data_IF_696692563421
#
_entry.id   IF_696692563421
#
_cell.length_a   1.000
_cell.length_b   1.000
_cell.length_c   1.000
_cell.angle_alpha   90.00
_cell.angle_beta   90.00
_cell.angle_gamma   90.00
#
_symmetry.space_group_name_H-M   'P 1'
#
loop_
_entity.id
_entity.type
_entity.pdbx_description
1 polymer ?
#
# COMPACT_ATOMS: atom_id res chain seq x y z
N UNK A 1 -4.06 4.48 30.89
CA UNK A 1 -4.07 3.64 30.78
C UNK A 1 -3.27 2.75 30.33
N UNK A 2 -2.25 2.89 29.46
CA UNK A 2 -0.72 2.08 29.07
C UNK A 2 -0.43 1.41 30.40
N UNK A 3 -0.07 2.21 30.97
CA UNK A 3 0.50 2.03 32.79
C UNK A 3 -0.42 0.69 33.61
N UNK A 4 -1.81 0.62 33.18
CA UNK A 4 -2.79 -0.65 33.75
C UNK A 4 -2.44 -1.75 33.27
N UNK A 5 -2.25 -1.58 31.64
CA UNK A 5 -2.15 -3.00 31.17
C UNK A 5 -0.87 -3.44 31.08
N UNK A 6 0.30 -2.93 31.60
CA UNK A 6 1.58 -3.29 31.47
C UNK A 6 1.54 -3.96 32.75
N UNK A 7 0.49 -3.83 33.72
CA UNK A 7 0.62 -4.51 35.35
C UNK A 7 0.26 -5.82 35.14
N UNK A 8 -0.74 -6.02 33.77
CA UNK A 8 -1.90 -7.50 34.22
C UNK A 8 -1.30 -8.49 33.19
N UNK A 9 0.37 -8.55 33.01
CA UNK A 9 1.06 -9.86 32.47
C UNK A 9 0.48 -10.50 31.18
N UNK A 10 -0.95 -10.32 31.04
CA UNK A 10 -1.35 -11.49 30.09
C UNK A 10 -1.70 -10.67 28.77
N UNK A 11 -0.70 -9.77 28.11
CA UNK A 11 -0.65 -9.55 26.95
C UNK A 11 -2.06 -8.90 26.23
N UNK A 12 -2.06 -8.52 25.30
CA UNK A 12 -3.10 -8.45 24.19
C UNK A 12 -2.79 -7.62 23.28
N UNK A 13 -4.25 -6.85 23.33
CA UNK A 13 -3.84 -5.60 21.82
C UNK A 13 -4.92 -4.58 22.46
N UNK A 14 -4.13 -3.06 22.32
CA UNK A 14 -4.36 -1.80 22.82
C UNK A 14 -4.80 -1.02 21.45
N UNK A 15 -6.14 -0.57 21.74
CA UNK A 15 -6.66 -0.08 20.71
C UNK A 15 -6.65 1.83 20.68
N UNK A 16 -5.98 2.13 20.16
CA UNK A 16 -5.97 3.59 20.63
C UNK A 16 -6.61 4.26 19.77
N UNK A 17 -7.73 5.16 19.79
CA UNK A 17 -8.78 6.06 19.33
C UNK A 17 -7.88 7.51 19.63
N UNK A 18 -7.58 7.98 18.67
CA UNK A 18 -6.81 9.75 18.96
C UNK A 18 -7.32 10.67 17.93
N UNK A 19 -7.58 11.28 18.48
CA UNK A 19 -8.11 12.90 17.76
C UNK A 19 -7.21 13.85 17.24
N UNK A 20 -6.33 14.41 18.58
CA UNK A 20 -5.77 15.42 18.15
C UNK A 20 -4.32 15.06 18.59
N UNK A 21 -3.38 16.41 18.08
CA UNK A 21 -1.74 15.94 18.86
C UNK A 21 -1.59 15.37 20.39
N UNK A 22 -0.88 14.66 20.82
CA UNK A 22 -0.56 14.39 21.86
C UNK A 22 -0.08 15.56 22.49
N UNK A 23 -0.46 16.94 23.25
CA UNK A 23 0.18 17.53 23.64
C UNK A 23 0.93 17.85 25.35
N UNK A 24 0.53 17.12 25.95
CA UNK A 24 0.34 17.03 27.44
C UNK A 24 0.68 15.67 27.95
N UNK A 25 1.21 15.49 28.79
CA UNK A 25 2.16 14.06 29.68
C UNK A 25 3.18 13.62 29.02
N UNK A 26 4.01 12.38 29.39
CA UNK A 26 4.58 11.88 29.03
C UNK A 26 4.91 11.48 27.20
N UNK A 27 5.90 11.74 26.32
CA UNK A 27 5.64 12.13 25.14
C UNK A 27 5.03 13.07 24.39
N UNK A 28 5.06 14.01 25.57
CA UNK A 28 4.22 15.14 24.34
C UNK A 28 4.96 15.60 23.22
N UNK A 29 3.83 15.75 21.71
CA UNK A 29 4.70 15.84 20.57
C UNK A 29 4.42 17.96 20.31
N UNK A 30 5.27 18.51 19.73
CA UNK A 30 5.24 20.02 19.00
C UNK A 30 4.51 19.52 17.49
N UNK A 31 4.33 20.68 16.84
CA UNK A 31 4.21 21.01 15.95
C UNK A 31 5.30 21.30 15.25
N UNK A 32 5.38 20.35 14.38
CA UNK A 32 6.79 20.19 13.38
C UNK A 32 6.41 19.89 11.92
N UNK A 33 5.49 19.78 11.33
CA UNK A 33 5.16 19.38 10.18
C UNK A 33 4.71 20.74 9.24
N UNK A 34 4.79 22.24 9.61
CA UNK A 34 4.13 23.16 9.46
C UNK A 34 4.98 24.55 8.73
N UNK A 35 6.08 23.79 8.94
CA UNK A 35 7.61 24.37 8.64
C UNK A 35 7.56 24.39 6.73
N UNK A 36 7.27 24.81 5.70
CA UNK A 36 7.05 24.89 4.58
C UNK A 36 8.91 24.57 4.18
N UNK A 37 9.52 25.09 4.97
CA UNK A 37 11.05 25.58 4.45
C UNK A 37 11.84 24.47 4.63
N UNK A 38 11.45 23.19 5.47
CA UNK A 38 12.36 22.31 5.61
C UNK A 38 11.81 21.08 4.51
N UNK A 39 10.89 20.46 4.13
CA UNK A 39 10.48 19.90 2.28
C UNK A 39 11.58 20.11 1.43
N UNK A 40 11.63 19.18 0.72
CA UNK A 40 13.05 19.27 -0.25
C UNK A 40 14.20 19.45 0.08
N UNK A 41 14.46 19.26 1.74
CA UNK A 41 16.15 19.69 2.30
C UNK A 41 16.10 18.18 2.67
N UNK A 42 17.59 18.46 2.88
CA UNK A 42 18.21 16.94 4.04
C UNK A 42 17.54 16.98 5.29
N UNK A 43 16.86 17.96 5.87
CA UNK A 43 16.58 17.52 6.92
C UNK A 43 14.79 17.17 7.11
N UNK A 44 14.53 17.21 5.71
CA UNK A 44 13.15 16.71 5.53
C UNK A 44 12.52 15.36 6.12
N UNK A 45 13.53 14.49 6.17
CA UNK A 45 13.45 12.66 6.82
C UNK A 45 13.25 13.01 8.04
N UNK A 46 14.14 13.90 9.15
CA UNK A 46 13.44 14.23 10.53
C UNK A 46 11.99 14.36 10.87
N UNK A 47 10.93 15.02 10.06
CA UNK A 47 9.91 15.08 10.10
C UNK A 47 8.71 13.53 10.31
N UNK A 48 9.58 12.95 9.43
CA UNK A 48 8.81 11.11 9.45
C UNK A 48 9.67 10.12 10.65
N UNK A 49 10.10 10.69 11.02
CA UNK A 49 10.97 9.94 12.38
C UNK A 49 10.19 10.87 13.31
N UNK A 50 9.53 9.64 14.10
CA UNK A 50 9.32 10.11 15.59
C UNK A 50 10.17 11.24 16.57
N UNK A 51 9.18 11.88 17.27
CA UNK A 51 10.27 12.94 17.59
C UNK A 51 10.81 12.72 19.05
N UNK A 52 10.48 12.17 19.60
CA UNK A 52 10.56 12.23 21.32
C UNK A 52 10.30 10.15 21.38
N UNK A 53 12.43 9.58 21.48
CA UNK A 53 12.61 8.12 21.54
C UNK A 53 11.27 7.29 22.15
N UNK A 54 10.76 8.40 23.49
CA UNK A 54 9.65 7.55 23.96
C UNK A 54 8.59 6.81 23.25
N UNK A 55 8.40 7.43 22.38
CA UNK A 55 7.54 6.19 21.24
C UNK A 55 8.21 4.91 21.12
N UNK A 56 9.57 5.09 20.85
CA UNK A 56 10.25 3.47 20.49
C UNK A 56 10.85 3.14 21.55
N UNK A 57 10.82 3.34 22.82
CA UNK A 57 11.32 2.89 24.40
C UNK A 57 9.59 2.29 24.65
N UNK A 58 8.55 3.05 24.11
CA UNK A 58 6.98 2.43 25.00
C UNK A 58 7.10 1.36 23.92
N UNK A 59 7.16 1.14 22.37
CA UNK A 59 7.18 0.03 21.90
C UNK A 59 7.38 -1.05 22.17
N UNK A 60 9.05 -0.82 22.65
CA UNK A 60 9.73 -1.99 23.05
C UNK A 60 9.14 -2.48 24.31
N UNK A 61 8.55 -1.93 25.07
CA UNK A 61 7.87 -1.95 26.61
C UNK A 61 7.29 -2.95 25.96
N UNK A 62 6.02 -2.43 25.42
CA UNK A 62 4.50 -3.11 25.05
C UNK A 62 5.17 -4.20 24.80
N UNK A 63 5.97 -4.69 23.69
CA UNK A 63 6.40 -5.98 23.18
C UNK A 63 7.20 -6.82 23.94
N UNK A 64 7.54 -5.87 24.92
CA UNK A 64 8.03 -7.51 26.11
C UNK A 64 6.85 -8.02 27.01
N UNK A 65 5.84 -7.33 27.11
CA UNK A 65 4.91 -7.98 27.27
C UNK A 65 3.53 -8.30 26.69
N UNK A 66 3.98 -8.48 25.18
CA UNK A 66 2.91 -9.00 24.39
C UNK A 66 1.91 -8.49 23.88
N UNK A 67 1.86 -6.59 23.55
CA UNK A 67 1.11 -5.71 24.05
C UNK A 67 1.13 -5.52 22.19
N UNK A 68 0.28 -5.67 21.29
CA UNK A 68 -0.13 -5.36 20.08
C UNK A 68 -0.88 -3.49 20.07
N UNK A 69 -0.12 -2.93 19.01
CA UNK A 69 -0.67 -1.24 19.35
C UNK A 69 -1.77 -0.97 18.15
N UNK A 70 -3.07 -1.11 17.69
CA UNK A 70 -3.94 -0.34 16.72
C UNK A 70 -3.79 0.98 16.95
N UNK A 71 -3.98 1.69 16.21
CA UNK A 71 -3.94 3.62 15.93
C UNK A 71 -5.03 3.85 15.37
N UNK A 72 -6.20 4.32 15.39
CA UNK A 72 -7.32 5.21 14.67
C UNK A 72 -7.03 6.62 15.07
N UNK A 73 -6.69 7.29 13.84
CA UNK A 73 -6.40 8.99 14.02
C UNK A 73 -7.80 9.57 13.34
N UNK A 74 -7.91 10.44 14.23
CA UNK A 74 -9.66 10.92 13.13
C UNK A 74 -9.44 12.09 13.12
N UNK A 75 -8.15 12.92 13.05
CA UNK A 75 -8.32 14.41 13.53
C UNK A 75 -8.07 15.28 12.12
N UNK A 76 -8.62 16.26 12.17
CA UNK A 76 -8.73 17.34 10.80
C UNK A 76 -7.10 18.27 11.12
N UNK A 77 -6.62 18.08 11.97
CA UNK A 77 -5.56 18.70 12.01
C UNK A 77 -4.36 18.08 12.19
N UNK A 78 -2.94 18.22 12.24
CA UNK A 78 -1.91 17.77 12.23
C UNK A 78 -1.77 17.06 14.08
N UNK A 79 -1.61 15.45 13.85
CA UNK A 79 -1.17 14.64 14.81
C UNK A 79 -0.21 14.25 15.03
N UNK A 80 0.93 14.29 13.96
CA UNK A 80 2.21 13.34 14.40
C UNK A 80 1.96 11.95 13.90
N UNK A 81 1.93 11.40 13.02
CA UNK A 81 1.37 10.27 12.65
C UNK A 81 2.96 9.23 12.89
N UNK A 82 3.89 10.45 12.29
CA UNK A 82 5.18 9.63 12.68
C UNK A 82 5.35 8.89 13.89
N UNK A 83 5.12 10.13 15.03
CA UNK A 83 5.44 9.78 16.51
C UNK A 83 4.30 8.50 16.69
N UNK A 84 3.47 8.47 16.46
CA UNK A 84 2.03 7.35 16.89
C UNK A 84 2.08 6.08 16.30
N UNK A 85 2.27 6.49 14.75
CA UNK A 85 2.35 5.05 14.32
C UNK A 85 4.03 4.10 14.07
N UNK A 86 4.92 4.66 14.94
CA UNK A 86 5.96 3.95 15.16
C UNK A 86 5.61 3.01 16.48
N UNK A 87 4.43 3.38 17.46
CA UNK A 87 3.82 1.95 18.16
C UNK A 87 3.22 1.23 17.25
N UNK A 88 2.51 1.13 16.29
CA UNK A 88 2.09 0.15 15.67
C UNK A 88 3.16 -0.63 15.00
N UNK A 89 4.33 0.33 13.91
CA UNK A 89 5.27 -0.62 13.64
C UNK A 89 5.78 -1.50 14.28
N UNK A 90 6.29 -0.64 15.42
CA UNK A 90 7.38 -2.22 16.33
C UNK A 90 6.11 -3.24 17.14
N UNK A 91 5.24 -2.85 17.54
CA UNK A 91 4.47 -3.88 18.23
C UNK A 91 3.79 -4.45 17.16
N UNK A 92 3.94 -4.53 15.68
CA UNK A 92 3.27 -5.75 15.07
C UNK A 92 1.54 -5.12 14.18
N UNK A 93 1.07 -4.10 15.08
CA UNK A 93 0.17 -3.75 14.27
C UNK A 93 -0.59 -2.58 13.42
N UNK A 94 -1.04 -1.72 13.38
CA UNK A 94 -1.66 -0.99 11.86
C UNK A 94 -1.67 0.21 12.44
N UNK A 95 -2.09 1.30 11.40
CA UNK A 95 -2.48 2.97 11.97
C UNK A 95 -3.63 2.58 10.75
N UNK A 96 -4.74 3.32 10.82
CA UNK A 96 -5.89 3.46 10.40
C UNK A 96 -6.31 4.99 10.61
N UNK A 97 -5.94 5.53 9.81
CA UNK A 97 -5.98 7.16 8.81
C UNK A 97 -7.40 7.73 8.71
N UNK A 98 -8.30 8.79 9.28
CA UNK A 98 -9.34 9.36 8.55
C UNK A 98 -9.51 10.61 9.05
N UNK A 99 -8.81 11.49 7.71
CA UNK A 99 -8.45 12.54 7.53
C UNK A 99 -10.14 13.45 7.72
N UNK A 100 -10.38 14.55 8.78
CA UNK A 100 -11.20 15.20 8.94
C UNK A 100 -12.38 14.38 9.02
N UNK A 101 -12.13 14.01 10.01
CA UNK A 101 -13.53 12.81 9.92
C UNK A 101 -15.04 13.08 9.90
N UNK A 102 -15.66 12.51 9.58
CA UNK A 102 -17.28 13.22 9.53
C UNK A 102 -18.21 11.55 9.59
N UNK A 103 -18.98 11.93 10.83
CA UNK A 103 -19.62 10.27 10.94
C UNK A 103 -20.92 9.87 9.98
N UNK A 104 -21.81 10.76 9.17
CA UNK A 104 -22.51 10.26 8.47
C UNK A 104 -21.58 9.92 6.97
N UNK A 105 -20.21 10.27 6.75
CA UNK A 105 -19.88 9.81 5.67
C UNK A 105 -18.88 8.40 5.99
N UNK A 106 -18.06 8.77 6.76
CA UNK A 106 -17.08 7.20 8.01
C UNK A 106 -17.32 7.16 8.23
N UNK A 107 -18.47 6.97 9.06
CA UNK A 107 -18.88 6.33 10.41
C UNK A 107 -19.10 4.44 9.82
N UNK A 108 -19.65 4.01 8.25
CA UNK A 108 -19.25 3.15 8.41
C UNK A 108 -18.37 2.37 8.21
N UNK A 109 -17.03 3.22 7.36
CA UNK A 109 -15.77 2.96 7.27
C UNK A 109 -15.07 2.43 8.70
N UNK A 110 -15.74 3.29 9.38
CA UNK A 110 -14.72 2.65 10.58
C UNK A 110 -15.36 1.40 11.30
N UNK A 111 -16.79 1.51 11.46
CA UNK A 111 -17.59 -0.07 12.42
C UNK A 111 -17.23 -0.74 11.33
N UNK A 112 -17.09 -1.22 9.98
CA UNK A 112 -16.16 -2.40 9.16
C UNK A 112 -15.23 -2.39 9.53
N UNK A 113 -14.22 -1.59 9.33
CA UNK A 113 -12.65 -1.99 9.85
C UNK A 113 -12.53 -2.24 11.25
N UNK A 114 -13.10 -1.30 12.02
CA UNK A 114 -13.42 -1.97 13.49
C UNK A 114 -13.70 -3.58 13.83
N UNK A 115 -15.13 -4.02 13.34
CA UNK A 115 -15.55 -5.31 12.95
C UNK A 115 -14.44 -5.77 12.72
N UNK A 116 -13.72 -5.35 11.51
CA UNK A 116 -13.09 -6.30 11.14
C UNK A 116 -11.64 -6.87 12.24
N UNK A 117 -11.44 -6.05 12.70
CA UNK A 117 -9.79 -5.79 13.11
C UNK A 117 -10.39 -6.42 14.87
N UNK A 118 -11.30 -6.58 15.10
CA UNK A 118 -11.63 -7.59 16.26
C UNK A 118 -12.18 -8.75 15.89
N UNK A 119 -12.40 -9.08 14.88
CA UNK A 119 -13.17 -10.64 14.32
C UNK A 119 -12.08 -11.31 13.50
N UNK A 120 -11.02 -10.33 12.72
CA UNK A 120 -10.18 -11.50 11.74
C UNK A 120 -9.19 -12.54 13.03
N UNK A 121 -8.99 -13.29 12.10
CA UNK A 121 -8.13 -14.32 12.40
C UNK A 121 -6.55 -13.54 13.53
N UNK A 122 -6.29 -13.45 14.40
CA UNK A 122 -5.68 -12.67 14.19
C UNK A 122 -4.35 -13.84 15.59
N UNK A 123 -3.05 -14.08 15.31
CA UNK A 123 -2.20 -14.98 15.87
C UNK A 123 -1.77 -13.42 17.30
N UNK A 124 -2.00 -14.21 18.42
CA UNK A 124 -1.31 -13.85 19.86
C UNK A 124 0.19 -13.97 20.36
N UNK A 125 1.15 -12.85 20.58
CA UNK A 125 1.97 -13.68 21.35
C UNK A 125 3.20 -13.88 20.46
N UNK A 126 3.12 -14.01 19.05
CA UNK A 126 3.75 -14.88 18.12
C UNK A 126 5.85 -14.23 17.90
N UNK A 127 5.99 -15.53 17.88
CA UNK A 127 7.39 -14.96 17.24
C UNK A 127 7.63 -15.82 15.84
N UNK A 128 8.13 -15.21 15.23
CA UNK A 128 8.22 -15.64 13.38
C UNK A 128 9.65 -15.99 13.55
N UNK A 129 10.21 -16.90 12.79
CA UNK A 129 11.63 -17.78 12.43
C UNK A 129 11.51 -18.23 11.06
N UNK A 130 12.80 -17.51 10.14
CA UNK A 130 12.74 -18.10 9.11
C UNK A 130 14.03 -18.90 8.73
N UNK A 131 14.32 -19.71 8.34
CA UNK A 131 15.57 -20.84 8.04
C UNK A 131 15.41 -21.34 6.77
N UNK A 132 16.64 -21.18 6.63
CA UNK A 132 16.84 -21.64 4.77
C UNK A 132 17.89 -22.41 4.36
N UNK A 133 18.00 -23.18 3.27
CA UNK A 133 19.05 -24.35 3.38
C UNK A 133 20.49 -23.75 3.43
N UNK A 134 21.58 -24.70 3.75
CA UNK A 134 22.72 -24.42 3.32
C UNK A 134 23.14 -23.36 2.07
N UNK A 135 24.11 -22.57 2.35
CA UNK A 135 24.42 -20.88 1.64
C UNK A 135 23.83 -19.85 1.35
N UNK A 136 22.50 -19.42 1.62
CA UNK A 136 21.73 -18.87 2.31
C UNK A 136 21.76 -18.25 3.58
N UNK A 137 21.26 -17.10 3.36
CA UNK A 137 21.72 -16.10 4.96
C UNK A 137 20.58 -15.08 4.89
N UNK A 138 19.58 -14.94 5.54
CA UNK A 138 18.35 -13.73 5.53
C UNK A 138 19.35 -12.21 5.93
N UNK A 139 19.27 -10.99 5.71
CA UNK A 139 20.31 -10.06 5.52
C UNK A 139 19.27 -8.97 6.73
N UNK A 140 18.28 -8.91 6.34
CA UNK A 140 17.32 -7.77 6.33
C UNK A 140 16.15 -7.99 6.65
N UNK A 141 15.14 -7.66 7.31
CA UNK A 141 13.77 -7.75 7.37
C UNK A 141 12.84 -6.82 7.46
N UNK A 142 11.75 -6.88 6.36
CA UNK A 142 11.10 -5.67 6.50
C UNK A 142 9.46 -5.70 6.70
N UNK A 143 9.24 -4.65 7.61
CA UNK A 143 7.05 -5.00 7.88
C UNK A 143 7.00 -4.05 9.09
N UNK A 144 6.36 -4.82 9.56
CA UNK A 144 5.71 -4.35 11.32
C UNK A 144 5.76 -5.74 12.36
N UNK A 145 6.83 -5.20 12.77
CA UNK A 145 7.75 -5.94 13.99
C UNK A 145 8.24 -5.35 14.49
N UNK A 146 9.07 -6.32 15.82
CA UNK A 146 10.30 -5.71 16.60
C UNK A 146 11.34 -6.92 16.29
N UNK A 147 12.61 -7.19 16.25
CA UNK A 147 13.56 -7.93 16.34
C UNK A 147 14.15 -8.41 17.61
N UNK A 148 13.92 -9.55 18.16
CA UNK A 148 14.38 -9.70 19.47
C UNK A 148 15.87 -9.81 19.37
N UNK A 149 16.22 -11.02 18.75
CA UNK A 149 17.36 -11.24 18.26
C UNK A 149 17.48 -11.07 16.55
N UNK A 150 18.87 -11.28 15.92
CA UNK A 150 19.12 -11.42 14.57
C UNK A 150 18.42 -11.92 13.79
N UNK A 151 17.52 -12.80 14.25
CA UNK A 151 16.76 -13.45 13.72
C UNK A 151 15.17 -14.24 13.80
N UNK A 152 14.86 -13.38 14.70
CA UNK A 152 13.67 -14.13 15.36
C UNK A 152 12.83 -12.47 15.22
N UNK A 153 11.56 -12.60 15.13
CA UNK A 153 10.65 -11.56 14.58
C UNK A 153 10.16 -11.81 15.87
N UNK A 154 9.63 -10.76 16.77
CA UNK A 154 8.61 -10.25 17.86
C UNK A 154 7.20 -9.65 17.10
N UNK A 155 6.15 -10.76 17.34
CA UNK A 155 4.94 -10.21 16.73
C UNK A 155 4.00 -10.50 18.21
N UNK A 156 3.89 -9.28 18.67
CA UNK A 156 2.40 -9.15 19.82
C UNK A 156 1.34 -9.91 19.34
N UNK A 157 0.81 -8.50 18.05
CA UNK A 157 -0.13 -9.51 17.66
C UNK A 157 0.09 -9.39 16.14
N UNK A 158 -0.11 -10.44 15.37
CA UNK A 158 -0.18 -10.13 13.62
C UNK A 158 -1.66 -10.69 13.57
N UNK A 159 -2.10 -10.67 12.33
CA UNK A 159 -3.14 -11.05 12.12
C UNK A 159 -3.30 -11.43 10.13
N UNK A 160 -3.89 -12.10 9.72
CA UNK A 160 -4.16 -12.69 8.03
C UNK A 160 -4.06 -11.52 7.34
N UNK A 161 -3.93 -10.65 7.83
CA UNK A 161 -4.33 -9.31 6.22
C UNK A 161 -2.66 -8.34 6.30
N UNK A 162 -1.61 -9.23 7.16
CA UNK A 162 -0.10 -8.62 7.27
C UNK A 162 0.71 -9.09 6.05
N UNK A 163 1.46 -9.05 5.68
CA UNK A 163 2.76 -9.33 4.76
C UNK A 163 4.23 -8.73 5.05
N UNK A 164 5.11 -9.79 5.02
CA UNK A 164 6.48 -9.30 5.67
C UNK A 164 7.87 -9.56 4.08
N UNK A 165 8.54 -8.85 3.98
CA UNK A 165 9.09 -8.96 3.42
C UNK A 165 11.07 -9.40 3.88
N UNK A 166 11.84 -10.04 3.05
CA UNK A 166 12.87 -10.21 3.33
C UNK A 166 13.78 -10.19 2.42
N UNK A 167 15.01 -9.49 2.49
CA UNK A 167 16.29 -9.72 1.94
C UNK A 167 17.30 -10.98 1.91
N UNK A 168 17.94 -11.66 1.27
CA UNK A 168 18.68 -13.14 1.31
C UNK A 168 20.27 -12.60 0.59
N UNK A 169 21.15 -13.39 1.05
CA UNK A 169 22.62 -12.88 0.56
C UNK A 169 22.89 -14.65 0.10
N UNK A 170 23.09 -14.66 -0.67
CA UNK A 170 24.00 -16.07 -1.36
C UNK A 170 25.65 -15.96 -0.88
N UNK A 171 25.75 -17.16 0.15
CA UNK A 171 27.14 -17.02 -0.03
C UNK A 171 28.02 -17.84 -0.80
N UNK A 172 29.19 -17.35 -1.19
CA UNK A 172 30.14 -18.23 -2.62
C UNK A 172 29.91 -19.09 -2.85
N UNK A 173 30.32 -19.96 -2.01
CA UNK A 173 30.36 -21.33 -1.14
C UNK A 173 29.75 -22.69 -1.85
N UNK A 174 28.66 -22.46 -1.61
CA UNK A 174 27.78 -23.40 -1.19
C UNK A 174 26.22 -24.10 -2.08
N UNK A 175 25.99 -23.26 -3.02
CA UNK A 175 24.66 -23.85 -4.00
C UNK A 175 25.14 -25.62 -5.10
N UNK A 176 25.65 -25.94 -4.14
CA UNK A 176 26.00 -27.45 -5.06
C UNK A 176 24.91 -28.32 -4.55
N UNK A 177 23.96 -27.98 -4.36
CA UNK A 177 22.63 -28.88 -4.00
C UNK A 177 21.36 -27.80 -4.90
N UNK A 178 20.92 -28.80 -5.93
CA UNK A 178 19.68 -28.14 -7.38
C UNK A 178 18.33 -27.30 -6.63
N UNK A 179 18.20 -27.90 -5.18
CA UNK A 179 17.47 -27.29 -4.91
C UNK A 179 17.89 -26.49 -3.54
N UNK A 180 17.11 -25.23 -3.12
CA UNK A 180 17.35 -24.72 -1.74
C UNK A 180 15.54 -24.73 -0.41
N UNK A 181 15.53 -24.88 0.37
CA UNK A 181 14.50 -25.15 1.41
C UNK A 181 14.49 -23.28 2.22
N UNK A 182 13.00 -23.56 2.32
CA UNK A 182 12.82 -22.14 2.77
C UNK A 182 11.66 -22.69 3.75
N UNK A 183 12.25 -22.23 5.17
CA UNK A 183 10.77 -22.94 6.03
C UNK A 183 11.13 -21.18 6.84
N UNK A 184 9.62 -20.94 7.34
CA UNK A 184 8.83 -19.94 7.88
C UNK A 184 7.95 -20.63 8.90
N UNK A 185 8.49 -20.79 10.34
CA UNK A 185 8.16 -20.85 11.36
C UNK A 185 7.87 -19.68 12.12
N UNK A 186 5.99 -19.52 12.10
CA UNK A 186 5.18 -19.07 13.27
C UNK A 186 5.05 -19.36 14.54
N UNK A 187 5.35 -19.44 15.75
CA UNK A 187 4.82 -19.83 17.07
C UNK A 187 4.34 -18.42 17.53
N UNK A 188 2.74 -18.82 18.07
CA UNK A 188 1.88 -18.35 18.58
C UNK A 188 0.30 -18.90 19.23
N UNK A 189 0.27 -17.91 20.08
CA UNK A 189 -1.17 -18.43 21.03
C UNK A 189 -2.61 -18.13 20.11
N UNK A 190 -3.52 -19.05 19.58
CA UNK A 190 -4.78 -19.02 18.69
C UNK A 190 -5.82 -18.20 19.71
N UNK A 191 -6.54 -17.52 19.33
CA UNK A 191 -7.50 -16.78 19.94
C UNK A 191 -8.48 -17.50 21.16
N UNK A 192 -8.32 -19.06 20.87
CA UNK A 192 -9.49 -19.87 21.71
C UNK A 192 -7.83 -20.58 22.68
N UNK A 193 -6.80 -19.72 22.99
CA UNK A 193 -6.13 -20.30 24.05
C UNK A 193 -4.73 -21.01 23.86
N UNK A 194 -5.19 -21.77 22.30
CA UNK A 194 -3.84 -23.01 22.20
C UNK A 194 -2.94 -22.46 21.57
N UNK A 195 -1.57 -22.86 21.90
CA UNK A 195 0.00 -23.07 21.54
C UNK A 195 -0.30 -23.26 20.31
N UNK A 196 0.11 -22.21 19.33
CA UNK A 196 0.17 -23.57 17.79
C UNK A 196 1.37 -22.93 17.03
N UNK A 197 1.71 -23.92 15.92
CA UNK A 197 3.34 -23.41 15.34
C UNK A 197 2.59 -24.11 14.11
N UNK A 198 2.47 -22.41 13.20
CA UNK A 198 2.32 -22.57 11.60
C UNK A 198 3.55 -22.69 10.76
N UNK A 199 3.72 -23.68 9.66
CA UNK A 199 4.98 -23.48 9.36
C UNK A 199 4.60 -23.51 7.69
N UNK A 200 5.36 -23.18 6.95
CA UNK A 200 5.01 -22.61 5.71
C UNK A 200 6.81 -23.32 5.16
N UNK A 201 6.65 -24.13 3.71
CA UNK A 201 7.64 -25.30 3.06
C UNK A 201 7.96 -24.64 1.85
N UNK A 202 8.81 -23.90 1.48
CA UNK A 202 8.97 -23.52 0.19
C UNK A 202 10.27 -24.09 -0.32
N UNK A 203 10.33 -24.69 -1.74
CA UNK A 203 11.69 -25.29 -2.26
C UNK A 203 11.86 -24.84 -3.75
N UNK A 204 12.94 -24.01 -3.97
CA UNK A 204 13.37 -23.27 -5.30
C UNK A 204 14.51 -23.80 -5.29
N UNK A 205 14.31 -23.98 -7.14
CA UNK A 205 15.61 -24.57 -8.02
C UNK A 205 16.27 -23.95 -7.88
N UNK A 206 17.48 -24.16 -7.64
CA UNK A 206 18.90 -23.45 -8.22
C UNK A 206 19.39 -23.40 -9.10
N UNK A 207 19.72 -22.64 -10.45
CA UNK A 207 20.04 -22.41 -11.35
C UNK A 207 21.00 -21.60 -11.67
N UNK A 208 22.23 -22.16 -12.50
CA UNK A 208 23.00 -21.46 -13.22
C UNK A 208 23.12 -20.95 -14.16
N UNK A 209 22.12 -20.99 -15.09
CA UNK A 209 22.04 -20.19 -15.93
C UNK A 209 21.02 -18.82 -15.63
N UNK A 210 21.34 -17.35 -15.89
CA UNK A 210 20.86 -15.90 -15.42
C UNK A 210 20.01 -15.98 -16.48
N UNK A 211 19.42 -16.34 -17.75
CA UNK A 211 18.40 -16.42 -17.96
C UNK A 211 17.40 -17.10 -17.82
N UNK A 212 17.56 -18.16 -17.12
CA UNK A 212 16.40 -18.77 -16.69
C UNK A 212 16.29 -18.17 -15.09
N UNK A 213 17.46 -17.89 -14.79
CA UNK A 213 16.58 -17.08 -13.24
C UNK A 213 15.36 -15.76 -13.87
N UNK A 214 15.77 -15.14 -14.41
CA UNK A 214 15.07 -14.07 -15.19
C UNK A 214 13.53 -14.80 -15.67
N UNK A 215 13.71 -15.59 -15.77
CA UNK A 215 12.29 -16.24 -16.57
C UNK A 215 11.28 -16.47 -15.17
N UNK A 216 11.97 -16.76 -14.27
CA UNK A 216 11.05 -17.12 -12.54
C UNK A 216 11.08 -15.64 -11.98
N UNK A 217 11.33 -14.81 -11.92
CA UNK A 217 11.25 -13.85 -11.78
C UNK A 217 10.06 -13.04 -11.10
N UNK A 218 9.05 -13.23 -10.23
CA UNK A 218 8.01 -12.80 -9.62
C UNK A 218 8.44 -11.32 -9.37
N UNK A 219 7.24 -10.10 -10.83
CA UNK A 219 7.44 -8.79 -10.54
C UNK A 219 6.83 -8.37 -9.22
N UNK A 220 5.84 -8.98 -9.00
CA UNK A 220 4.77 -8.77 -7.42
C UNK A 220 5.87 -8.76 -6.21
N UNK A 221 6.74 -10.24 -5.87
CA UNK A 221 7.59 -9.36 -4.57
C UNK A 221 8.34 -8.53 -4.42
N UNK A 222 8.93 -8.43 -6.21
CA UNK A 222 10.04 -7.57 -6.12
C UNK A 222 9.99 -6.30 -5.87
N UNK A 223 8.35 -5.79 -6.60
CA UNK A 223 7.77 -4.45 -6.39
C UNK A 223 7.42 -4.38 -5.12
N UNK A 224 6.70 -5.45 -4.28
CA UNK A 224 6.39 -5.43 -2.41
C UNK A 224 8.30 -4.88 -1.52
N UNK A 225 9.14 -5.65 -2.50
CA UNK A 225 10.40 -5.69 -1.79
C UNK A 225 10.60 -4.00 -1.85
N UNK A 226 10.59 -3.72 -3.27
CA UNK A 226 11.40 -2.33 -3.53
C UNK A 226 10.15 -1.47 -2.88
N UNK A 227 8.87 -1.30 -3.23
CA UNK A 227 8.24 -0.63 -1.79
C UNK A 227 9.08 -0.75 -0.09
N UNK A 228 8.67 -1.43 0.40
CA UNK A 228 9.39 -1.75 1.61
C UNK A 228 10.93 -0.47 1.64
N UNK A 229 12.11 -1.06 0.99
CA UNK A 229 13.25 -0.65 0.62
C UNK A 229 13.14 1.23 0.20
N UNK A 230 12.19 1.77 -0.14
CA UNK A 230 12.24 3.21 -0.84
C UNK A 230 11.66 3.45 0.55
N UNK A 231 10.14 3.57 0.64
CA UNK A 231 9.83 3.58 2.68
C UNK A 231 10.70 3.72 3.31
N UNK A 232 11.60 2.56 3.58
CA UNK A 232 12.71 3.00 4.55
C UNK A 232 13.77 3.82 4.50
N UNK A 233 14.13 4.24 3.32
CA UNK A 233 15.31 5.32 2.63
C UNK A 233 14.46 6.05 2.86
N UNK A 234 12.95 7.06 2.73
CA UNK A 234 12.74 8.10 2.99
C UNK A 234 13.36 8.22 4.63
N UNK A 235 13.38 7.46 4.92
CA UNK A 235 13.59 7.97 7.14
C UNK A 235 14.86 8.41 7.13
N UNK A 236 15.97 7.88 6.24
CA UNK A 236 17.60 8.56 6.19
C UNK A 236 17.70 9.23 5.44
N UNK A 237 17.02 9.81 4.37
CA UNK A 237 17.30 10.56 2.99
C UNK A 237 16.39 10.88 2.34
N UNK A 238 16.78 12.40 1.50
CA UNK A 238 15.61 12.96 0.52
C UNK A 238 14.73 12.05 -0.13
N UNK A 239 13.67 12.50 -0.37
CA UNK A 239 12.64 11.48 -1.02
C UNK A 239 13.16 11.51 -2.61
N UNK A 240 13.46 12.46 -3.03
CA UNK A 240 14.40 11.94 -4.34
C UNK A 240 15.48 10.95 -4.52
N UNK A 241 15.95 10.79 -3.68
CA UNK A 241 16.95 10.01 -3.11
C UNK A 241 16.53 8.75 -3.61
N UNK A 242 15.35 8.60 -2.65
CA UNK A 242 14.43 7.24 -2.46
C UNK A 242 13.98 6.64 -3.89
N UNK A 243 13.70 7.77 -4.81
CA UNK A 243 13.10 7.04 -6.07
C UNK A 243 14.00 7.08 -6.95
N UNK A 244 15.14 7.89 -6.53
CA UNK A 244 16.53 7.47 -7.56
C UNK A 244 16.79 5.66 -7.24
N UNK A 245 17.08 5.57 -5.59
CA UNK A 245 17.76 4.27 -5.59
C UNK A 245 16.45 3.00 -6.17
N UNK A 246 15.37 3.35 -6.00
CA UNK A 246 14.52 3.00 -6.79
C UNK A 246 15.03 2.59 -8.38
N UNK A 247 15.22 3.96 -8.94
CA UNK A 247 14.98 3.66 -10.37
C UNK A 247 16.40 2.99 -11.04
N UNK A 248 17.71 2.93 -10.27
CA UNK A 248 18.54 2.55 -10.06
C UNK A 248 18.43 0.91 -10.31
N UNK A 249 17.81 0.47 -9.10
CA UNK A 249 17.89 -0.71 -9.30
C UNK A 249 16.81 -1.47 -10.53
N UNK A 250 16.15 -0.41 -10.68
CA UNK A 250 15.49 -0.87 -12.00
C UNK A 250 16.44 -1.41 -13.35
N UNK A 251 16.95 -0.20 -13.62
CA UNK A 251 17.86 0.15 -14.28
C UNK A 251 19.08 -1.34 -14.09
N UNK A 252 19.43 -1.49 -12.85
CA UNK A 252 20.50 -2.50 -12.85
C UNK A 252 20.68 -3.61 -13.43
N UNK A 253 18.81 -4.04 -12.95
CA UNK A 253 18.45 -5.15 -13.32
C UNK A 253 18.13 -5.96 -14.69
N UNK A 254 17.77 -4.61 -15.61
CA UNK A 254 17.24 -4.66 -16.75
C UNK A 254 18.64 -4.32 -17.52
N UNK A 255 19.92 -3.83 -17.47
CA UNK A 255 21.28 -4.00 -18.02
C UNK A 255 21.70 -5.05 -18.01
N UNK A 256 22.00 -5.85 -16.21
CA UNK A 256 22.10 -6.94 -16.67
C UNK A 256 22.03 -8.45 -17.45
N UNK A 257 20.01 -7.86 -17.98
CA UNK A 257 19.69 -9.19 -19.04
C UNK A 257 19.91 -8.77 -20.03
N UNK A 258 19.94 -7.11 -20.36
CA UNK A 258 20.07 -7.08 -21.56
C UNK A 258 21.86 -7.13 -21.85
N UNK A 259 22.48 -7.44 -21.30
CA UNK A 259 23.77 -7.83 -21.51
C UNK A 259 24.31 -9.08 -21.57
N UNK A 260 23.20 -10.02 -21.26
CA UNK A 260 23.38 -11.90 -21.87
C UNK A 260 22.86 -11.30 -23.36
N UNK A 261 22.03 -10.79 -23.91
CA UNK A 261 21.50 -11.12 -24.95
C UNK A 261 22.13 -10.08 -26.15
N UNK A 262 23.03 -9.05 -26.13
CA UNK A 262 23.24 -8.27 -26.51
C UNK A 262 24.36 -8.50 -28.05
N UNK A 263 24.74 -9.86 -27.76
CA UNK A 263 26.07 -10.44 -28.61
C UNK A 263 24.65 -11.10 -29.65
N UNK A 264 23.91 -11.96 -29.31
CA UNK A 264 23.25 -12.66 -30.45
C UNK A 264 21.60 -12.09 -31.01
N UNK A 265 21.79 -10.96 -30.72
CA UNK A 265 20.52 -9.88 -32.04
C UNK A 265 21.35 -8.29 -31.42
N UNK A 266 21.37 -7.93 -33.15
CA UNK A 266 22.11 -6.27 -33.35
C UNK A 266 20.93 -5.62 -33.22
N UNK A 267 20.13 -5.16 -32.06
CA UNK A 267 19.43 -4.63 -31.82
C UNK A 267 19.56 -3.59 -30.98
N UNK A 268 20.68 -2.80 -31.56
CA UNK A 268 20.91 -1.66 -30.60
C UNK A 268 20.17 -0.53 -30.32
N UNK A 269 19.07 -0.38 -30.84
CA UNK A 269 17.99 0.26 -30.50
C UNK A 269 16.65 -0.17 -29.77
N UNK A 270 16.49 -1.08 -29.27
CA UNK A 270 15.08 -1.67 -29.35
C UNK A 270 15.03 -1.83 -27.46
N UNK A 271 14.31 -1.61 -26.51
CA UNK A 271 14.58 -1.84 -25.12
C UNK A 271 14.10 -3.23 -25.04
N UNK A 272 15.24 -4.13 -24.23
CA UNK A 272 15.26 -5.42 -24.10
C UNK A 272 14.93 -5.91 -22.42
N UNK A 273 13.87 -6.17 -21.93
CA UNK A 273 13.73 -6.63 -21.24
C UNK A 273 13.06 -7.98 -21.08
N UNK A 274 12.66 -8.90 -19.70
CA UNK A 274 12.38 -10.08 -19.53
C UNK A 274 10.80 -10.44 -19.57
N UNK A 275 10.03 -11.36 -20.13
CA UNK A 275 8.66 -10.85 -20.32
C UNK A 275 7.95 -11.05 -18.57
N UNK A 276 8.66 -11.55 -17.96
CA UNK A 276 8.50 -12.03 -16.49
C UNK A 276 8.24 -10.83 -15.86
N UNK A 277 9.51 -9.84 -16.31
CA UNK A 277 9.52 -8.20 -15.44
C UNK A 277 8.60 -7.18 -16.75
N UNK A 278 8.23 -7.77 -17.56
CA UNK A 278 7.36 -6.55 -18.45
C UNK A 278 6.90 -5.32 -17.33
N UNK A 279 6.21 -5.67 -16.84
CA UNK A 279 5.72 -4.52 -15.90
C UNK A 279 6.32 -4.30 -14.46
N UNK A 280 7.41 -4.25 -14.48
CA UNK A 280 8.36 -3.70 -13.43
C UNK A 280 8.89 -2.40 -13.47
N UNK A 281 8.90 -1.53 -14.88
CA UNK A 281 8.85 -0.33 -14.98
C UNK A 281 7.96 0.69 -14.70
N UNK A 282 6.33 -0.12 -14.75
CA UNK A 282 5.07 0.47 -14.73
C UNK A 282 4.85 0.76 -13.28
N UNK A 283 5.10 -0.17 -12.60
CA UNK A 283 5.34 -0.57 -10.99
C UNK A 283 6.48 0.26 -10.35
N UNK A 284 7.21 0.58 -10.68
CA UNK A 284 8.71 1.65 -10.17
C UNK A 284 8.22 3.03 -10.54
N UNK A 285 7.49 3.31 -11.62
CA UNK A 285 6.70 4.66 -11.86
C UNK A 285 5.63 4.87 -10.96
N UNK A 286 4.46 3.93 -10.68
CA UNK A 286 3.67 3.80 -9.62
C UNK A 286 4.24 3.89 -8.35
N UNK A 287 5.22 3.37 -7.80
CA UNK A 287 6.10 3.30 -6.45
C UNK A 287 6.55 5.12 -6.12
N UNK A 288 7.14 5.52 -7.52
CA UNK A 288 7.63 6.45 -7.26
C UNK A 288 6.74 8.04 -7.43
N UNK A 289 5.32 7.82 -7.87
CA UNK A 289 4.17 8.53 -7.77
C UNK A 289 3.36 8.10 -6.71
N UNK A 290 3.67 7.50 -5.75
CA UNK A 290 2.52 7.07 -4.67
C UNK A 290 3.10 7.75 -3.20
N UNK A 291 2.01 8.31 -2.27
CA UNK A 291 2.26 9.10 -1.30
C UNK A 291 3.09 9.14 -0.77
N UNK A 292 3.95 8.22 -0.37
CA UNK A 292 5.26 8.18 0.95
C UNK A 292 6.25 8.40 0.49
N UNK A 293 6.22 8.61 -1.40
CA UNK A 293 7.41 8.76 -2.20
C UNK A 293 7.22 10.36 -3.07
N UNK A 294 6.06 10.92 -3.32
CA UNK A 294 5.60 11.87 -4.17
C UNK A 294 6.23 13.09 -3.61
N UNK A 295 6.69 14.06 -4.40
CA UNK A 295 6.35 15.20 -3.83
C UNK A 295 7.02 16.04 -2.43
N UNK A 296 6.53 17.60 -2.33
CA UNK A 296 6.74 18.12 -1.42
C UNK A 296 5.55 18.32 -0.14
N UNK A 297 5.37 19.32 0.42
CA UNK A 297 4.18 20.14 1.43
C UNK A 297 2.80 19.84 0.34
N UNK A 298 2.90 20.79 -0.85
CA UNK A 298 1.57 20.52 -1.48
C UNK A 298 1.39 19.62 -2.42
N UNK A 299 1.81 18.31 -2.54
CA UNK A 299 1.55 17.22 -2.86
C UNK A 299 0.60 15.76 -1.63
N UNK A 300 1.15 16.18 -0.65
CA UNK A 300 0.71 15.22 0.43
C UNK A 300 1.19 15.90 1.78
N UNK A 301 0.20 16.05 2.85
CA UNK A 301 0.55 16.29 4.09
C UNK A 301 1.35 15.10 4.90
N UNK A 302 1.84 15.66 5.87
CA UNK A 302 3.01 14.62 6.43
C UNK A 302 2.23 13.56 7.21
N UNK A 303 1.19 13.93 7.70
CA UNK A 303 0.42 12.42 8.28
C UNK A 303 -0.16 11.53 7.45
N UNK A 304 -0.42 12.15 6.39
CA UNK A 304 -1.04 11.56 5.09
C UNK A 304 0.02 10.65 4.46
N UNK A 305 1.13 11.00 4.16
CA UNK A 305 2.13 10.67 3.66
C UNK A 305 2.71 9.51 4.87
N UNK A 306 3.17 9.70 6.20
CA UNK A 306 3.28 8.76 6.82
C UNK A 306 2.38 7.76 7.02
N UNK A 307 0.70 7.95 7.29
CA UNK A 307 -0.10 6.73 7.43
C UNK A 307 0.30 6.15 5.96
N UNK A 308 -0.09 6.53 4.76
CA UNK A 308 0.18 5.73 3.43
C UNK A 308 1.48 4.71 3.72
N UNK A 309 2.67 5.25 4.45
CA UNK A 309 3.88 4.43 4.71
C UNK A 309 3.50 3.42 5.39
N UNK A 310 2.91 3.66 6.68
CA UNK A 310 3.03 2.39 7.24
C UNK A 310 1.87 1.33 6.80
N UNK A 311 1.15 1.86 6.58
CA UNK A 311 0.17 1.00 5.57
C UNK A 311 0.69 0.19 4.14
N UNK A 312 1.15 1.02 3.69
CA UNK A 312 2.30 -0.24 2.59
C UNK A 312 3.58 -0.91 3.11
N UNK A 313 3.96 -0.39 4.28
CA UNK A 313 4.79 -2.04 5.12
C UNK A 313 4.09 -3.11 5.46
N UNK A 314 2.61 -2.77 5.73
CA UNK A 314 2.18 -3.98 5.76
C UNK A 314 1.55 -4.94 4.85
N UNK A 315 1.46 -4.05 3.60
CA UNK A 315 0.02 -4.83 2.82
C UNK A 315 0.84 -5.85 1.94
N UNK A 316 -0.22 -7.35 1.90
CA UNK A 316 0.29 -8.03 1.18
C UNK A 316 0.73 -7.83 -0.56
N UNK A 317 1.30 -8.55 -1.08
CA UNK A 317 2.03 -8.43 -2.31
C UNK A 317 0.37 -8.16 -3.62
N UNK A 318 -0.81 -8.98 -3.24
CA UNK A 318 -1.69 -8.53 -4.03
C UNK A 318 -2.63 -7.25 -3.76
N UNK A 319 -2.42 -7.19 -2.43
CA UNK A 319 -3.18 -5.39 -2.30
C UNK A 319 -1.99 -4.30 -2.93
N UNK A 320 -0.94 -4.18 -2.21
CA UNK A 320 -0.01 -3.41 -2.97
C UNK A 320 0.01 -3.32 -4.34
N UNK A 321 0.13 -4.25 -5.45
CA UNK A 321 -0.19 -4.14 -6.60
C UNK A 321 -1.22 -3.62 -7.29
N UNK A 322 -2.60 -3.65 -6.73
CA UNK A 322 -3.90 -3.05 -6.18
C UNK A 322 -3.86 -1.56 -6.48
N UNK A 323 -3.48 -1.12 -4.78
CA UNK A 323 -2.82 -0.46 -4.25
C UNK A 323 -2.25 0.95 -5.47
N UNK A 324 -1.15 -0.06 -5.93
CA UNK A 324 -0.39 1.11 -7.00
C UNK A 324 -0.76 0.86 -8.20
N UNK A 325 -1.24 0.23 -8.73
CA UNK A 325 -2.04 0.33 -10.47
C UNK A 325 -3.36 -0.24 -10.18
N UNK A 326 -4.36 0.70 -9.55
CA UNK A 326 -5.83 0.51 -9.55
C UNK A 326 -6.75 0.13 -10.88
N UNK A 327 -7.72 -0.27 -10.60
CA UNK A 327 -8.86 -0.34 -11.76
C UNK A 327 -9.32 0.25 -12.13
N UNK A 328 -9.69 0.78 -12.95
CA UNK A 328 -10.18 1.84 -13.87
C UNK A 328 -11.33 0.66 -14.81
N UNK A 329 -12.67 0.81 -14.64
CA UNK A 329 -13.80 0.43 -15.37
C UNK A 329 -14.96 1.70 -15.61
N UNK A 330 -15.49 1.50 -16.44
CA UNK A 330 -16.45 1.74 -17.47
C UNK A 330 -17.62 1.36 -16.51
N UNK A 331 -18.60 1.86 -15.98
CA UNK A 331 -20.06 1.25 -15.23
C UNK A 331 -21.25 1.44 -15.93
N UNK A 332 -21.17 2.77 -16.54
CA UNK A 332 -22.30 3.33 -17.00
C UNK A 332 -23.28 2.59 -17.91
N UNK A 333 -22.23 1.57 -19.09
CA UNK A 333 -22.90 0.36 -19.90
C UNK A 333 -23.60 -0.71 -19.09
N UNK A 334 -22.97 -1.13 -17.92
CA UNK A 334 -23.20 -2.17 -16.79
C UNK A 334 -24.79 -1.62 -16.28
N UNK A 335 -25.04 -0.60 -15.75
CA UNK A 335 -26.37 -0.45 -15.16
C UNK A 335 -27.17 0.04 -16.19
N UNK A 336 -27.44 0.25 -17.60
CA UNK A 336 -28.05 0.32 -18.37
C UNK A 336 -28.66 -1.13 -18.97
N UNK A 337 -27.87 -1.94 -18.96
CA UNK A 337 -28.23 -3.37 -19.46
C UNK A 337 -29.68 -4.22 -18.23
N UNK A 338 -30.60 -4.63 -19.05
CA UNK A 338 -31.54 -4.99 -18.47
C UNK A 338 -31.52 -6.46 -17.62
N UNK A 339 -30.72 -7.42 -18.46
CA UNK A 339 -30.22 -8.80 -17.24
C UNK A 339 -29.11 -8.78 -17.88
N UNK A 340 -27.94 -8.64 -16.78
CA UNK A 340 -26.47 -9.09 -16.18
C UNK A 340 -26.44 -10.35 -16.06
N UNK A 341 -26.26 -10.75 -16.95
CA UNK A 341 -25.72 -12.47 -16.81
C UNK A 341 -24.40 -12.47 -16.10
N UNK A 342 -24.43 -13.59 -14.85
CA UNK A 342 -23.09 -13.61 -14.66
C UNK A 342 -21.47 -13.25 -15.44
N UNK A 343 -21.53 -13.74 -16.35
CA UNK A 343 -20.42 -13.70 -17.33
C UNK A 343 -20.69 -12.51 -18.04
N UNK A 344 -21.33 -11.26 -18.06
CA UNK A 344 -21.99 -9.74 -18.68
C UNK A 344 -20.71 -9.22 -17.90
N UNK A 345 -20.29 -9.80 -16.33
CA UNK A 345 -19.78 -9.44 -15.16
C UNK A 345 -18.14 -9.34 -15.31
N UNK A 346 -17.81 -10.54 -15.82
CA UNK A 346 -16.55 -10.61 -16.09
C UNK A 346 -16.16 -9.67 -17.54
N UNK A 347 -17.05 -9.84 -18.43
CA UNK A 347 -16.14 -8.75 -19.80
C UNK A 347 -16.57 -7.34 -19.02
N UNK A 348 -17.41 -6.98 -18.74
CA UNK A 348 -17.62 -5.44 -17.79
C UNK A 348 -16.20 -5.13 -17.11
N UNK A 349 -16.02 -5.82 -16.13
CA UNK A 349 -14.52 -5.42 -15.47
C UNK A 349 -13.29 -5.77 -15.95
N UNK A 350 -13.75 -5.52 -17.82
CA UNK A 350 -12.17 -4.90 -18.42
C UNK A 350 -11.91 -3.56 -17.89
N UNK A 351 -10.32 -3.61 -17.46
CA UNK A 351 -9.84 -2.63 -16.75
C UNK A 351 -9.58 -1.72 -17.60
N UNK A 352 -9.56 -0.40 -18.01
CA UNK A 352 -9.25 0.23 -18.65
C UNK A 352 -7.60 1.16 -18.37
N UNK A 353 -6.85 1.19 -19.23
CA UNK A 353 -5.62 2.37 -18.78
C UNK A 353 -5.87 3.53 -17.89
N UNK A 354 -4.52 3.66 -17.02
CA UNK A 354 -4.69 4.63 -16.21
C UNK A 354 -4.40 6.00 -16.71
N UNK A 355 -4.78 6.36 -17.82
CA UNK A 355 -4.84 7.72 -18.69
C UNK A 355 -6.01 8.52 -18.58
N UNK A 356 -5.75 9.77 -19.12
CA UNK A 356 -7.22 10.74 -18.68
C UNK A 356 -7.50 10.70 -20.26
N UNK A 357 -6.70 10.25 -21.28
CA UNK A 357 -7.88 10.08 -22.50
C UNK A 357 -8.97 8.73 -22.64
N UNK A 358 -8.90 8.04 -21.12
CA UNK A 358 -9.42 6.68 -21.11
C UNK A 358 -10.87 7.18 -20.31
N UNK A 359 -11.13 8.80 -20.10
CA UNK A 359 -12.14 8.89 -19.55
C UNK A 359 -13.13 10.01 -20.59
N UNK A 360 -13.97 9.95 -20.80
CA UNK A 360 -15.57 10.13 -21.56
C UNK A 360 -16.44 11.16 -20.87
N UNK A 361 -16.12 12.32 -21.38
CA UNK A 361 -16.97 13.43 -20.48
C UNK A 361 -18.62 12.81 -20.65
N UNK A 362 -18.64 11.92 -21.10
CA UNK A 362 -20.01 11.20 -21.16
C UNK A 362 -20.46 10.14 -20.32
N UNK A 363 -19.70 9.16 -19.86
CA UNK A 363 -19.36 8.38 -19.12
C UNK A 363 -19.30 8.12 -17.39
N UNK A 364 -19.74 7.26 -16.60
CA UNK A 364 -19.36 6.96 -15.66
C UNK A 364 -18.47 5.96 -15.01
N UNK A 365 -17.72 5.92 -14.25
CA UNK A 365 -16.42 5.57 -14.01
C UNK A 365 -16.33 4.97 -12.61
N UNK A 366 -15.73 3.69 -12.21
CA UNK A 366 -15.62 3.37 -11.07
C UNK A 366 -13.84 3.14 -10.81
N UNK A 367 -13.29 4.04 -10.27
CA UNK A 367 -11.82 3.69 -9.75
C UNK A 367 -12.01 2.86 -8.33
N UNK A 368 -10.81 1.67 -8.30
CA UNK A 368 -10.94 0.85 -7.39
C UNK A 368 -9.01 0.62 -7.48
N UNK A 369 -8.93 1.23 -5.96
CA UNK A 369 -7.51 1.02 -5.54
C UNK A 369 -7.48 0.17 -4.45
N UNK A 370 -8.19 -0.61 -3.94
CA UNK A 370 -8.35 -1.42 -2.89
C UNK A 370 -8.14 -0.66 -1.60
N UNK A 371 -8.41 0.18 -1.58
CA UNK A 371 -8.95 1.19 0.31
C UNK A 371 -9.93 1.63 0.18
N UNK A 372 -10.19 2.64 -1.62
CA UNK A 372 -11.39 3.34 -1.57
C UNK A 372 -11.95 3.13 -2.84
N UNK A 373 -13.07 3.36 -3.46
CA UNK A 373 -13.91 3.23 -4.32
C UNK A 373 -13.92 5.09 -4.69
N UNK A 374 -13.73 5.45 -6.12
CA UNK A 374 -13.66 6.84 -6.44
C UNK A 374 -15.14 6.48 -7.68
N UNK A 375 -15.96 6.63 -7.83
CA UNK A 375 -17.25 6.89 -8.56
C UNK A 375 -16.94 8.08 -9.25
N UNK A 376 -16.70 8.59 -10.56
CA UNK A 376 -15.88 9.84 -11.60
C UNK A 376 -17.49 9.70 -12.76
N UNK A 377 -18.09 10.99 -12.59
CA UNK A 377 -19.27 11.34 -12.99
C UNK A 377 -18.85 12.56 -14.43
N UNK A 378 -18.72 12.25 -15.19
CA UNK A 378 -18.86 12.66 -16.58
C UNK A 378 -19.61 13.81 -16.57
N UNK A 379 -19.52 15.46 -17.39
CA UNK A 379 -19.86 16.86 -16.99
C UNK A 379 -21.09 16.54 -18.04
N UNK A 380 -20.66 16.01 -19.24
CA UNK A 380 -22.15 15.03 -20.00
C UNK A 380 -22.46 14.20 -20.08
N UNK A 381 -22.81 13.11 -18.91
CA UNK A 381 -23.32 12.37 -18.37
C UNK A 381 -24.98 12.94 -18.30
N UNK A 382 -26.16 11.56 -18.67
CA UNK A 382 -27.13 12.08 -19.15
C UNK A 382 -27.34 12.48 -17.04
N UNK A 383 -28.19 13.31 -16.98
CA UNK A 383 -28.62 14.13 -15.73
C UNK A 383 -30.11 12.57 -15.25
N UNK A 384 -30.40 12.07 -16.28
CA UNK A 384 -30.91 11.37 -15.25
C UNK A 384 -30.39 9.58 -14.55
N UNK A 385 -29.52 9.62 -15.17
CA UNK A 385 -28.27 8.22 -14.45
C UNK A 385 -27.95 8.70 -13.31
N UNK A 386 -27.49 10.50 -12.83
CA UNK A 386 -26.99 10.46 -11.59
C UNK A 386 -28.15 10.89 -11.15
N UNK A 387 -29.51 11.35 -11.32
CA UNK A 387 -30.76 11.21 -10.67
C UNK A 387 -30.93 9.80 -10.14
N UNK A 388 -30.90 9.01 -10.75
CA UNK A 388 -31.33 7.46 -10.17
C UNK A 388 -30.51 7.02 -9.07
N UNK A 389 -29.10 7.45 -9.64
CA UNK A 389 -28.08 6.91 -8.52
C UNK A 389 -27.55 7.73 -7.62
N UNK A 390 -28.19 9.04 -7.71
CA UNK A 390 -27.93 9.83 -6.03
C UNK A 390 -29.36 9.68 -5.65
N UNK A 391 -30.22 9.93 -6.23
CA UNK A 391 -31.86 10.30 -5.84
C UNK A 391 -31.87 12.04 -5.55
N UNK A 392 -32.46 12.34 -4.00
CA UNK A 392 -32.68 13.78 -3.81
C UNK A 392 -31.50 14.17 -3.98
N UNK A 393 -30.55 13.68 -3.60
CA UNK A 393 -29.26 14.43 -3.48
C UNK A 393 -28.28 14.53 -4.61
N UNK A 394 -29.05 14.47 -5.94
CA UNK A 394 -28.06 14.94 -6.95
C UNK A 394 -27.36 16.57 -7.61
N UNK A 395 -28.30 17.54 -7.00
CA UNK A 395 -28.54 19.20 -7.17
C UNK A 395 -27.49 18.83 -5.45
N UNK A 396 -26.88 18.16 -4.46
CA UNK A 396 -26.03 18.10 -3.39
C UNK A 396 -24.61 18.40 -3.72
N UNK A 397 -23.53 19.16 -3.28
CA UNK A 397 -21.96 19.26 -3.30
C UNK A 397 -21.63 17.33 -2.92
N UNK A 398 -21.47 16.96 -3.69
CA UNK A 398 -20.94 15.65 -3.68
C UNK A 398 -20.07 15.29 -2.63
N UNK A 399 -19.13 15.95 -2.16
CA UNK A 399 -18.49 16.06 -1.54
C UNK A 399 -19.08 15.58 0.03
N UNK A 400 -20.22 15.63 0.45
CA UNK A 400 -21.06 15.58 1.64
C UNK A 400 -22.15 14.37 1.44
N UNK A 401 -22.20 13.78 0.21
CA UNK A 401 -22.72 12.98 -0.26
C UNK A 401 -22.82 11.48 0.17
N UNK A 402 -23.10 10.75 1.10
CA UNK A 402 -22.85 9.04 1.26
C UNK A 402 -24.27 8.36 0.20
N UNK A 403 -23.42 7.26 -0.53
CA UNK A 403 -23.86 6.79 -1.00
C UNK A 403 -24.59 5.61 -0.45
N UNK A 404 -25.96 5.64 -0.84
CA UNK A 404 -26.63 4.91 -0.22
C UNK A 404 -27.84 4.28 -1.49
N UNK A 405 -28.07 3.15 -0.90
CA UNK A 405 -28.89 2.36 -2.23
C UNK A 405 -30.45 3.08 -1.65
N UNK A 406 -30.94 3.54 -3.33
CA UNK A 406 -32.16 4.06 -3.49
C UNK A 406 -33.35 2.73 -4.49
N UNK A 407 -34.44 3.61 -4.08
CA UNK A 407 -35.97 2.71 -4.38
C UNK A 407 -35.64 2.60 -6.27
N UNK A 408 -34.73 2.36 -6.84
CA UNK A 408 -34.55 1.81 -8.48
C UNK A 408 -33.74 0.67 -8.67
N UNK A 409 -33.88 0.00 -9.96
CA UNK A 409 -32.87 -1.20 -10.21
C UNK A 409 -31.45 -0.94 -10.76
N UNK A 410 -31.00 1.00 -10.88
CA UNK A 410 -30.07 0.85 -11.19
C UNK A 410 -29.30 1.65 -10.02
N UNK A 411 -29.51 1.76 -8.79
CA UNK A 411 -29.14 1.99 -7.55
C UNK A 411 -28.33 0.22 -7.03
N UNK A 412 -29.41 -0.68 -6.91
CA UNK A 412 -29.12 -1.16 -6.54
C UNK A 412 -28.06 -2.13 -7.51
N UNK A 413 -28.30 -2.06 -8.53
CA UNK A 413 -27.30 -2.73 -9.31
C UNK A 413 -26.01 -2.29 -9.27
N UNK A 414 -25.67 -1.16 -8.55
CA UNK A 414 -24.48 -0.22 -8.48
C UNK A 414 -23.88 -1.05 -7.15
N UNK A 415 -24.85 -1.07 -6.26
CA UNK A 415 -24.52 -1.21 -4.66
C UNK A 415 -24.43 -2.92 -4.55
N UNK A 416 -24.84 -3.35 -5.44
CA UNK A 416 -24.40 -4.93 -5.57
C UNK A 416 -23.23 -5.57 -6.43
N UNK A 417 -22.77 -4.44 -7.45
CA UNK A 417 -21.71 -4.37 -8.12
C UNK A 417 -20.18 -4.53 -6.92
N UNK A 418 -20.58 -2.93 -5.71
CA UNK A 418 -19.35 -2.25 -4.93
C UNK A 418 -19.67 -3.64 -3.74
N UNK A 419 -20.66 -4.39 -3.46
CA UNK A 419 -20.38 -5.42 -2.49
C UNK A 419 -19.63 -6.66 -3.23
N UNK A 420 -20.20 -6.83 -4.42
CA UNK A 420 -19.12 -8.38 -4.70
C UNK A 420 -17.84 -8.12 -4.87
N UNK A 421 -17.07 -6.55 -5.53
CA UNK A 421 -16.27 -6.00 -5.20
C UNK A 421 -15.27 -6.19 -3.79
N UNK A 422 -15.94 -6.14 -2.54
CA UNK A 422 -15.36 -5.82 -1.68
C UNK A 422 -15.75 -7.86 -0.91
N UNK A 423 -16.18 -8.17 -1.38
CA UNK A 423 -16.50 -9.51 -0.85
C UNK A 423 -15.18 -10.32 -1.66
N UNK A 424 -14.28 -10.24 -3.15
CA UNK A 424 -13.37 -10.12 -3.27
C UNK A 424 -12.02 -10.33 -2.78
N UNK A 425 -12.06 -8.79 -1.71
CA UNK A 425 -11.27 -8.29 -0.85
C UNK A 425 -11.94 -8.00 0.30
N UNK A 426 -12.27 -8.65 1.61
CA UNK A 426 -13.09 -8.38 2.75
C UNK A 426 -12.00 -7.74 3.79
N UNK A 427 -10.67 -7.32 3.34
CA UNK A 427 -9.97 -7.01 4.82
C UNK A 427 -9.59 -5.38 4.69
N UNK A 428 -9.90 -4.36 3.64
CA UNK A 428 -10.62 -3.36 4.17
C UNK A 428 -11.56 -2.81 3.36
N UNK A 429 -11.99 -1.94 4.31
CA UNK A 429 -13.74 -1.22 3.37
C UNK A 429 -13.45 0.02 2.28
N UNK A 430 -13.80 -0.51 1.77
CA UNK A 430 -13.33 0.43 0.30
C UNK A 430 -14.90 1.43 0.63
N UNK A 431 -14.56 2.79 0.98
CA UNK A 431 -15.66 3.71 0.90
C UNK A 431 -15.57 4.40 -0.35
N UNK A 432 -16.92 4.53 -0.52
CA UNK A 432 -17.35 5.00 -2.21
C UNK A 432 -16.95 7.23 -1.62
N UNK A 433 -16.27 7.57 -2.79
CA UNK A 433 -15.85 8.59 -3.09
C UNK A 433 -16.64 9.55 -4.59
N UNK A 434 -17.72 10.09 -4.36
CA UNK A 434 -18.52 10.73 -5.54
C UNK A 434 -17.60 11.83 -6.09
N UNK A 435 -17.23 12.21 -7.21
CA UNK A 435 -17.08 13.25 -7.88
C UNK A 435 -17.40 13.27 -9.53
N UNK A 436 -17.44 14.86 -9.65
CA UNK A 436 -17.73 15.44 -11.09
C UNK A 436 -16.67 15.73 -11.59
N UNK A 437 -16.64 15.61 -13.01
CA UNK A 437 -15.53 15.93 -14.03
C UNK A 437 -15.98 17.78 -14.05
N UNK A 438 -14.50 18.26 -13.62
CA UNK A 438 -14.65 20.04 -13.49
C UNK A 438 -14.42 20.45 -11.94
N UNK A 439 -14.88 19.56 -11.13
CA UNK A 439 -14.58 19.58 -9.71
C UNK A 439 -13.32 19.58 -8.68
N UNK A 440 -12.77 20.48 -9.35
CA UNK A 440 -11.65 21.04 -8.56
C UNK A 440 -11.63 21.95 -7.23
N UNK A 441 -10.23 21.21 -6.33
CA UNK A 441 -9.31 20.83 -6.52
C UNK A 441 -9.83 18.85 -6.43
N UNK A 442 -11.12 18.93 -6.38
CA UNK A 442 -11.41 17.65 -5.32
C UNK A 442 -11.24 16.05 -6.41
N UNK A 443 -11.62 16.66 -7.75
CA UNK A 443 -11.20 16.02 -8.48
C UNK A 443 -9.54 15.35 -9.04
N UNK A 444 -9.04 16.39 -8.89
CA UNK A 444 -7.35 16.10 -9.20
C UNK A 444 -6.98 15.26 -8.31
N UNK A 445 -7.11 15.36 -6.49
CA UNK A 445 -6.67 14.62 -5.79
C UNK A 445 -7.05 13.17 -5.45
N UNK A 446 -8.25 13.10 -5.90
CA UNK A 446 -9.03 11.32 -6.27
C UNK A 446 -8.57 10.77 -6.71
N UNK A 447 -8.88 11.46 -8.32
CA UNK A 447 -8.27 10.47 -9.84
C UNK A 447 -7.38 11.23 -10.59
N UNK A 448 -7.52 12.44 -11.08
CA UNK A 448 -6.64 12.91 -11.56
C UNK A 448 -4.81 12.66 -11.78
N UNK A 449 -4.61 12.63 -10.47
CA UNK A 449 -2.93 12.80 -9.71
C UNK A 449 -2.69 10.76 -10.00
N UNK A 450 -3.74 10.37 -9.83
CA UNK A 450 -4.01 8.73 -9.84
C UNK A 450 -3.73 8.00 -10.98
N UNK A 451 -4.08 8.90 -12.15
CA UNK A 451 -4.09 8.16 -13.79
C UNK A 451 -2.71 8.35 -14.16
N UNK A 452 -1.72 7.21 -13.38
CA UNK A 452 -0.16 6.91 -13.13
C UNK A 452 0.48 7.02 -14.72
N UNK A 453 0.01 6.93 -15.67
CA UNK A 453 0.57 6.75 -17.06
C UNK A 453 0.88 8.17 -17.70
N UNK A 454 -0.07 8.93 -16.72
CA UNK A 454 -0.39 11.29 -17.47
C UNK A 454 0.98 11.31 -17.01
N UNK A 455 1.15 12.66 -17.37
CA UNK A 455 2.15 13.37 -17.01
C UNK A 455 1.53 14.24 -16.39
N UNK A 456 1.29 14.77 -14.91
CA UNK A 456 0.84 15.64 -13.94
C UNK A 456 1.68 16.31 -12.99
N UNK A 457 1.67 17.13 -12.59
CA UNK A 457 2.08 18.04 -11.58
C UNK A 457 3.66 18.28 -11.35
N UNK A 458 4.06 17.88 -12.40
CA UNK A 458 5.38 17.93 -12.89
C UNK A 458 6.03 16.77 -12.93
N UNK A 459 5.35 15.52 -12.77
CA UNK A 459 6.06 13.92 -12.43
C UNK A 459 6.05 13.55 -13.92
N UNK A 460 6.82 12.89 -14.00
CA UNK A 460 7.34 12.20 -15.42
C UNK A 460 5.98 10.77 -15.76
N UNK A 461 5.14 11.49 -17.24
CA UNK A 461 4.59 10.29 -17.86
C UNK A 461 5.38 8.49 -18.24
N UNK A 462 4.49 7.66 -18.31
CA UNK A 462 4.76 6.46 -18.54
C UNK A 462 6.04 6.76 -20.02
N UNK A 463 5.69 7.05 -20.71
CA UNK A 463 6.45 7.04 -22.10
C UNK A 463 7.78 7.85 -21.59
N UNK A 464 8.01 9.17 -21.33
CA UNK A 464 9.06 9.43 -20.84
C UNK A 464 9.94 8.62 -19.59
N UNK A 465 9.53 8.21 -18.53
CA UNK A 465 9.95 7.18 -18.01
C UNK A 465 10.65 5.76 -18.14
N UNK A 466 9.80 5.50 -19.27
CA UNK A 466 10.74 4.24 -19.84
C UNK A 466 11.53 4.75 -20.97
N UNK A 467 11.20 5.73 -21.96
CA UNK A 467 12.94 6.43 -22.45
C UNK A 467 14.06 6.60 -21.62
N UNK A 468 13.43 7.26 -20.43
CA UNK A 468 14.72 7.48 -19.37
C UNK A 468 15.22 6.61 -18.99
N UNK A 469 14.26 5.40 -18.36
CA UNK A 469 14.83 4.13 -18.14
C UNK A 469 15.77 2.99 -19.26
N UNK A 470 15.68 3.69 -20.58
CA UNK A 470 16.19 3.03 -21.75
C UNK A 470 17.29 3.43 -21.50
N UNK A 471 17.56 4.91 -21.59
CA UNK A 471 18.86 5.98 -21.69
C UNK A 471 19.67 5.69 -20.86
N UNK A 472 19.72 5.26 -19.60
CA UNK A 472 20.28 4.95 -18.22
C UNK A 472 21.03 3.18 -18.59
N UNK A 473 20.02 2.63 -19.07
CA UNK A 473 20.53 0.72 -19.20
C UNK A 473 21.25 1.19 -20.47
N UNK A 474 21.55 2.14 -21.27
CA UNK A 474 22.14 2.00 -22.30
C UNK A 474 23.66 3.25 -22.03
N UNK A 475 23.92 3.88 -21.51
CA UNK A 475 24.30 4.92 -20.78
C UNK A 475 25.64 4.65 -20.13
N UNK A 476 25.61 3.45 -19.54
CA UNK A 476 26.57 2.66 -18.40
C UNK A 476 26.73 1.02 -19.29
N UNK A 477 26.89 0.94 -20.37
CA UNK A 477 26.97 -0.15 -20.95
C UNK A 477 28.59 0.00 -21.67
#
# INVERSE_FOLDING_TARGET
MATCLLQSQLGGKLLIFQNTLPSLGYGRLKLRGDDIRVYGTDKEHTLRLPEDPFYKQMAADLTKYQIGVNIYAFSDKYTDIASLGTLAKYTGGQVYYYPSFQSNFHGEKLRRELARDLTRETAWEAVMRIRCGKGIRFTSYHGNFMLRSTDLLALPAVDCDKAYAMQLSLEETLLSTPTVYFQVALLYTASCGERRIRVHTAAAPVVTDLGEMYRQADTGAIVSLFCRLAIEKTLTSKLEDARNSLQQRIVKALREYRNLYVVQHRLGTRMIYPESLKFLCLYGLALSKSVPLKGGYADAQLDERCAAGFTMMALPVKKLLKLLYPSLIRIDEYLLKPSAQADDFKNIMKRLPLLAESLDSRGLYLYDDGLRFVIWFGRMLSPDIARNLLGPEFAAELSRVALTENDNEMSRRLMKMLKRLRESDPSYYQLPYLVRQGEQPREGFLLLVNLLEDQMGGTVGYVDWIMQIHRQVQQNA
#
